data_IF_823423459083
#
_entry.id   IF_823423459083
#
_cell.length_a   1.000
_cell.length_b   1.000
_cell.length_c   1.000
_cell.angle_alpha   90.00
_cell.angle_beta   90.00
_cell.angle_gamma   90.00
#
_symmetry.space_group_name_H-M   'P 1'
#
loop_
_entity.id
_entity.type
_entity.pdbx_description
1 polymer ?
#
# COMPACT_ATOMS: atom_id res chain seq x y z
N UNK A 1 -3.31 13.86 -22.09
CA UNK A 1 -2.71 13.40 -20.93
C UNK A 1 -3.18 11.98 -20.10
N UNK A 2 -2.59 11.27 -19.16
CA UNK A 2 -2.52 10.32 -18.90
C UNK A 2 -2.78 10.30 -17.47
N UNK A 3 -4.23 9.57 -17.01
CA UNK A 3 -4.72 10.19 -15.75
C UNK A 3 -4.36 8.94 -14.80
N UNK A 4 -4.64 9.83 -13.37
CA UNK A 4 -4.54 8.34 -12.28
C UNK A 4 -5.75 8.17 -11.74
N UNK A 5 -5.82 6.80 -12.43
CA UNK A 5 -7.67 6.29 -11.72
C UNK A 5 -7.10 6.07 -10.00
N UNK A 6 -8.32 6.11 -9.24
CA UNK A 6 -8.33 5.89 -8.17
C UNK A 6 -10.04 5.32 -8.26
N UNK A 7 -9.41 3.68 -7.99
CA UNK A 7 -11.08 2.92 -8.55
C UNK A 7 -11.61 2.37 -7.15
N UNK A 8 -12.60 3.66 -6.78
CA UNK A 8 -13.73 2.72 -6.53
C UNK A 8 -14.40 2.20 -7.57
N UNK A 9 -14.75 0.86 -6.83
CA UNK A 9 -15.81 -0.03 -7.50
C UNK A 9 -17.24 -0.01 -7.15
N UNK A 10 -18.12 0.86 -7.91
CA UNK A 10 -19.86 0.56 -7.80
C UNK A 10 -20.36 1.03 -9.44
N UNK A 11 -20.69 -0.50 -9.42
CA UNK A 11 -21.70 -0.69 -11.07
C UNK A 11 -21.32 -0.87 -11.98
N UNK A 12 -22.15 -2.36 -12.89
CA UNK A 12 -22.20 -2.49 -13.94
C UNK A 12 -21.44 -2.16 -15.07
N UNK A 13 -20.34 -2.68 -15.59
CA UNK A 13 -20.18 -2.88 -16.87
C UNK A 13 -19.26 -4.64 -16.64
N UNK A 14 -19.44 -5.41 -17.35
CA UNK A 14 -18.90 -6.66 -17.50
C UNK A 14 -18.00 -6.46 -18.29
N UNK A 15 -16.95 -6.66 -17.33
CA UNK A 15 -15.40 -6.57 -17.32
C UNK A 15 -15.20 -7.73 -16.66
N UNK A 16 -14.44 -9.00 -17.16
CA UNK A 16 -13.46 -10.06 -16.47
C UNK A 16 -13.00 -9.32 -15.02
N UNK A 17 -13.71 -10.04 -14.12
CA UNK A 17 -12.91 -8.69 -13.02
C UNK A 17 -11.91 -9.97 -12.59
N UNK A 18 -10.61 -9.38 -12.47
CA UNK A 18 -9.92 -10.03 -11.73
C UNK A 18 -10.37 -9.38 -9.94
N UNK A 19 -10.56 -9.75 -9.23
CA UNK A 19 -11.12 -9.34 -7.49
C UNK A 19 -9.24 -9.10 -7.48
N UNK A 20 -9.09 -8.20 -7.26
CA UNK A 20 -7.98 -7.56 -6.37
C UNK A 20 -8.76 -7.94 -5.08
N UNK A 21 -8.21 -8.30 -3.90
CA UNK A 21 -9.43 -9.23 -2.88
C UNK A 21 -9.74 -8.24 -2.02
N UNK A 22 -11.18 -7.90 -2.21
CA UNK A 22 -11.25 -6.31 -1.12
C UNK A 22 -11.36 -7.47 0.03
N UNK A 23 -10.42 -6.65 0.59
CA UNK A 23 -9.46 -7.20 2.12
C UNK A 23 -10.66 -6.20 2.95
N UNK A 24 -11.75 -6.03 2.46
CA UNK A 24 -12.89 -5.16 3.42
C UNK A 24 -12.74 -5.37 4.41
N UNK A 25 -12.37 -4.12 5.58
CA UNK A 25 -12.25 -4.14 7.24
C UNK A 25 -10.93 -5.26 7.53
N UNK A 26 -9.89 -5.88 6.87
CA UNK A 26 -8.91 -6.78 6.84
C UNK A 26 -7.69 -6.05 7.24
N UNK A 27 -7.42 -4.70 6.89
CA UNK A 27 -6.72 -3.52 7.04
C UNK A 27 -7.34 -2.71 7.35
N UNK A 28 -6.45 -1.49 8.28
CA UNK A 28 -6.48 -0.13 8.25
C UNK A 28 -5.32 0.53 7.95
N UNK A 29 -5.32 2.20 7.06
CA UNK A 29 -4.05 2.52 6.68
C UNK A 29 -4.02 3.68 7.28
N UNK A 30 -3.64 4.48 8.19
CA UNK A 30 -3.64 5.37 9.01
C UNK A 30 -2.44 6.43 7.76
N UNK A 31 -2.52 7.23 6.98
CA UNK A 31 -1.14 7.89 6.27
C UNK A 31 -0.75 9.62 6.71
N UNK A 32 0.33 9.67 7.08
CA UNK A 32 0.74 10.89 7.52
C UNK A 32 2.03 11.59 6.48
N UNK A 33 1.31 12.85 6.20
CA UNK A 33 2.54 12.94 4.95
C UNK A 33 3.01 14.56 5.45
N UNK A 34 4.15 14.53 5.81
CA UNK A 34 5.17 15.86 6.28
C UNK A 34 5.97 16.84 5.20
N UNK A 35 5.64 17.88 4.94
CA UNK A 35 6.11 18.39 3.49
C UNK A 35 7.82 18.76 4.54
N UNK A 36 8.52 19.52 3.75
CA UNK A 36 9.82 19.22 4.13
C UNK A 36 10.53 20.33 3.13
N UNK A 37 9.93 20.91 2.42
CA UNK A 37 9.55 22.58 1.95
C UNK A 37 9.98 21.82 0.03
N UNK A 38 9.49 22.80 -0.65
CA UNK A 38 9.32 23.00 -2.07
C UNK A 38 8.68 21.75 -2.47
N UNK A 39 8.71 20.82 -3.49
CA UNK A 39 8.24 19.74 -4.36
C UNK A 39 8.52 18.46 -3.43
N UNK A 40 8.53 18.39 -1.66
CA UNK A 40 9.32 17.52 -0.89
C UNK A 40 8.59 17.17 0.09
N UNK A 41 8.54 15.65 -0.20
CA UNK A 41 7.54 15.37 1.36
C UNK A 41 8.22 13.83 2.01
N UNK A 42 7.86 13.68 3.30
CA UNK A 42 7.96 12.65 4.17
C UNK A 42 6.51 11.53 4.11
N UNK A 43 6.14 10.72 3.43
CA UNK A 43 5.10 9.70 3.72
C UNK A 43 5.52 8.78 5.00
N UNK A 44 4.60 8.36 5.67
CA UNK A 44 4.36 7.33 6.68
C UNK A 44 3.49 6.54 6.65
N UNK A 45 3.19 5.22 6.18
CA UNK A 45 1.83 4.52 6.42
C UNK A 45 2.08 3.58 7.30
N UNK A 46 1.06 4.24 8.17
CA UNK A 46 0.57 2.58 9.51
C UNK A 46 -0.08 1.96 9.27
N UNK A 47 0.03 0.85 8.41
CA UNK A 47 -0.71 -0.30 7.85
C UNK A 47 -1.26 -1.32 9.07
N UNK A 48 -2.42 -1.37 10.10
CA UNK A 48 -3.21 -2.20 10.92
C UNK A 48 -3.86 -3.07 10.25
N UNK A 49 -3.19 -4.33 10.49
CA UNK A 49 -3.49 -5.66 10.37
C UNK A 49 -5.32 -6.18 11.71
N UNK A 50 -6.77 -5.55 10.99
CA UNK A 50 -7.67 -5.98 11.56
C UNK A 50 -8.19 -7.23 12.04
N UNK A 51 -7.95 -8.50 10.69
CA UNK A 51 -8.79 -9.65 10.73
C UNK A 51 -7.58 -10.41 9.78
N UNK A 52 -6.84 -9.87 9.17
CA UNK A 52 -6.21 -11.42 8.15
C UNK A 52 -5.12 -12.12 9.07
N UNK A 53 -4.94 -13.24 9.06
CA UNK A 53 -4.53 -14.09 9.20
C UNK A 53 -4.94 -15.75 9.33
N UNK A 54 -4.09 -17.03 8.47
CA UNK A 54 -4.38 -18.07 8.58
C UNK A 54 -4.91 -18.43 10.10
N UNK A 55 -6.03 -19.10 9.83
CA UNK A 55 -6.40 -20.29 11.32
C UNK A 55 -4.94 -21.11 11.66
N UNK A 56 -4.94 -22.02 10.51
CA UNK A 56 -3.29 -22.83 10.46
C UNK A 56 -1.88 -22.57 11.14
N UNK A 57 -1.68 -21.22 10.60
CA UNK A 57 -0.16 -20.85 10.72
C UNK A 57 0.00 -19.66 11.10
N UNK A 58 0.53 -19.90 12.51
CA UNK A 58 0.69 -18.51 13.28
C UNK A 58 1.79 -17.62 12.83
N UNK A 59 2.52 -17.36 11.36
CA UNK A 59 3.15 -16.54 10.69
C UNK A 59 2.36 -16.12 9.53
N UNK A 60 1.54 -15.68 9.52
CA UNK A 60 0.69 -15.33 8.31
C UNK A 60 -0.25 -14.21 8.56
N UNK A 61 -0.19 -12.96 7.68
CA UNK A 61 -0.57 -11.55 8.13
C UNK A 61 0.11 -10.76 7.13
N UNK A 62 0.20 -9.81 7.28
CA UNK A 62 0.45 -8.64 6.51
C UNK A 62 1.89 -8.77 5.92
N UNK A 63 2.43 -9.07 4.35
CA UNK A 63 3.77 -9.86 4.10
C UNK A 63 4.25 -8.73 2.76
N UNK A 64 3.47 -7.74 2.45
CA UNK A 64 4.01 -6.92 1.33
C UNK A 64 2.94 -5.77 1.27
N UNK A 65 3.36 -4.88 0.83
CA UNK A 65 2.86 -3.28 1.14
C UNK A 65 3.41 -2.77 -0.65
N UNK A 66 2.56 -1.78 -1.25
CA UNK A 66 2.80 -0.98 -2.51
C UNK A 66 1.83 0.10 -2.11
N UNK A 67 2.70 1.41 -2.84
CA UNK A 67 1.96 2.42 -3.17
C UNK A 67 2.64 2.49 -4.70
N UNK A 68 1.77 3.67 -5.33
CA UNK A 68 2.48 3.63 -6.55
C UNK A 68 2.76 5.24 -6.54
N UNK A 69 3.45 5.55 -7.38
CA UNK A 69 3.98 7.18 -7.05
C UNK A 69 4.36 7.07 -8.83
N UNK A 70 4.61 8.64 -9.03
CA UNK A 70 5.07 9.36 -10.06
C UNK A 70 6.68 8.41 -10.86
N UNK A 71 6.96 7.71 -11.89
CA UNK A 71 8.24 7.61 -11.70
C UNK A 71 9.26 8.36 -12.55
N UNK A 72 8.90 9.61 -12.83
CA UNK A 72 9.78 10.85 -12.86
C UNK A 72 10.30 11.51 -10.70
N UNK A 73 9.29 11.03 -9.60
CA UNK A 73 9.92 11.27 -8.21
C UNK A 73 11.39 10.60 -8.05
N UNK A 74 11.87 11.12 -7.22
CA UNK A 74 13.00 11.13 -6.48
C UNK A 74 12.55 10.28 -5.18
N UNK A 75 13.16 8.87 -4.73
CA UNK A 75 12.69 8.25 -3.39
C UNK A 75 14.26 8.03 -3.23
N UNK A 76 13.46 8.45 -1.56
CA UNK A 76 14.74 8.37 -0.72
C UNK A 76 14.43 8.01 0.68
N UNK A 77 15.35 7.68 1.68
CA UNK A 77 14.96 7.60 3.33
C UNK A 77 13.70 6.11 3.45
N UNK A 78 14.01 5.48 2.76
CA UNK A 78 12.82 3.96 2.83
C UNK A 78 12.75 4.11 4.40
N UNK A 79 12.16 3.85 4.87
CA UNK A 79 11.03 3.13 6.42
C UNK A 79 10.29 1.91 6.40
N UNK A 80 11.02 0.67 6.77
CA UNK A 80 10.77 -0.61 6.89
C UNK A 80 10.53 -0.54 7.96
N UNK A 81 9.60 -1.69 8.21
CA UNK A 81 9.37 -2.35 9.91
C UNK A 81 9.97 -3.29 10.42
N UNK A 82 10.35 -3.22 11.88
CA UNK A 82 11.45 -4.16 11.96
C UNK A 82 10.02 -5.47 12.04
N UNK A 83 10.95 -6.65 12.12
CA UNK A 83 10.00 -8.00 12.09
C UNK A 83 9.40 -8.20 12.91
N UNK A 84 8.23 -8.69 13.13
CA UNK A 84 7.71 -8.97 14.37
C UNK A 84 7.50 -9.66 15.12
N UNK A 85 8.60 -11.09 14.87
CA UNK A 85 9.26 -11.64 15.61
C UNK A 85 10.55 -11.21 15.91
N UNK A 86 11.00 -10.91 16.95
CA UNK A 86 12.62 -11.09 17.36
C UNK A 86 13.66 -11.72 16.67
N UNK A 87 13.56 -12.33 15.84
CA UNK A 87 14.57 -13.27 14.31
C UNK A 87 14.82 -13.28 13.50
N UNK A 88 14.97 -13.77 12.22
CA UNK A 88 16.03 -13.06 11.04
C UNK A 88 14.74 -12.84 10.09
N UNK A 89 13.87 -12.23 10.26
CA UNK A 89 13.01 -11.93 9.27
C UNK A 89 13.56 -10.08 9.02
N UNK A 90 13.56 -10.16 7.79
CA UNK A 90 13.49 -8.22 7.10
C UNK A 90 12.52 -7.40 6.35
N UNK A 91 12.36 -6.91 6.46
CA UNK A 91 11.89 -6.27 4.87
C UNK A 91 12.85 -5.64 3.87
N UNK A 92 12.30 -5.65 3.05
CA UNK A 92 12.79 -5.26 1.62
C UNK A 92 12.49 -4.18 1.28
N UNK A 93 12.79 -3.22 1.02
CA UNK A 93 11.96 -2.05 -0.21
C UNK A 93 12.42 -1.62 -1.34
N UNK A 94 11.96 -2.01 -2.54
CA UNK A 94 11.83 -2.00 -3.72
C UNK A 94 11.21 -0.76 -4.84
N UNK A 95 11.43 -0.26 -6.13
CA UNK A 95 10.69 0.36 -6.76
C UNK A 95 10.74 -0.49 -8.06
N UNK A 96 10.14 -0.83 -8.89
CA UNK A 96 9.70 -1.34 -10.56
C UNK A 96 8.06 -0.80 -10.64
N UNK A 97 8.44 -0.84 -12.60
CA UNK A 97 7.61 -0.60 -13.18
C UNK A 97 6.81 -1.88 -13.34
N UNK A 98 7.06 -2.79 -12.70
CA UNK A 98 6.31 -4.60 -12.82
C UNK A 98 5.82 -4.39 -11.44
N UNK A 99 4.94 -5.27 -11.13
CA UNK A 99 4.51 -5.72 -9.47
C UNK A 99 5.23 -6.88 -9.17
N UNK A 100 5.76 -7.73 -8.53
CA UNK A 100 6.42 -9.01 -8.31
C UNK A 100 5.14 -10.22 -8.59
N UNK A 101 5.36 -11.25 -9.09
CA UNK A 101 5.15 -12.43 -9.42
C UNK A 101 4.01 -13.19 -8.90
N UNK A 102 3.09 -12.05 -8.59
CA UNK A 102 1.46 -12.61 -7.88
C UNK A 102 0.36 -11.62 -8.79
N UNK A 103 0.54 -11.04 -10.21
CA UNK A 103 -0.28 -10.15 -10.32
C UNK A 103 -0.21 -10.12 -12.04
N UNK A 104 -1.04 -11.06 -12.57
CA UNK A 104 -1.34 -11.38 -14.50
C UNK A 104 -2.43 -9.73 -14.77
N UNK A 105 -2.20 -8.99 -13.85
CA UNK A 105 -3.82 -8.26 -14.06
C UNK A 105 -3.57 -6.53 -14.02
N UNK A 106 -2.72 -6.06 -13.12
CA UNK A 106 -2.73 -4.81 -12.50
C UNK A 106 -1.38 -4.08 -13.64
N UNK A 107 -2.25 -3.77 -14.86
CA UNK A 107 -1.61 -2.28 -15.68
C UNK A 107 -1.25 -1.41 -14.82
N UNK A 108 0.22 -1.03 -14.42
CA UNK A 108 0.51 0.08 -13.60
C UNK A 108 0.34 1.47 -14.70
N UNK A 109 -0.54 2.88 -14.89
CA UNK A 109 -0.64 3.52 -15.76
C UNK A 109 0.94 3.87 -15.93
N UNK A 110 1.20 4.50 -17.38
CA UNK A 110 2.08 5.05 -17.81
C UNK A 110 2.27 6.22 -17.10
N UNK A 111 3.68 6.51 -16.41
CA UNK A 111 4.03 7.48 -15.79
C UNK A 111 4.63 7.28 -13.98
N UNK A 112 3.93 6.05 -13.90
CA UNK A 112 3.86 5.58 -12.69
C UNK A 112 4.81 4.81 -12.23
N UNK A 113 5.59 4.02 -11.29
CA UNK A 113 6.14 3.19 -10.45
C UNK A 113 5.20 2.65 -9.39
N UNK A 114 6.10 1.38 -8.88
CA UNK A 114 5.03 1.27 -7.65
C UNK A 114 6.67 1.30 -6.65
N UNK A 115 6.24 1.66 -5.57
CA UNK A 115 7.26 1.28 -4.30
C UNK A 115 6.31 0.32 -3.76
N UNK A 116 7.08 -0.69 -3.26
CA UNK A 116 7.10 -1.57 -2.34
C UNK A 116 7.85 -2.06 -1.61
N UNK A 117 7.18 -2.64 -0.46
CA UNK A 117 7.68 -3.49 0.92
C UNK A 117 7.73 -5.00 0.58
N UNK A 118 8.45 -5.55 1.05
CA UNK A 118 8.23 -7.02 1.10
C UNK A 118 8.94 -8.08 2.40
N UNK A 119 8.12 -8.40 2.94
CA UNK A 119 8.28 -9.29 3.96
C UNK A 119 9.48 -10.62 3.84
N UNK A 120 10.61 -10.43 4.08
CA UNK A 120 11.57 -11.44 3.69
C UNK A 120 11.46 -12.57 4.72
N UNK A 121 11.05 -13.67 4.78
CA UNK A 121 10.99 -15.02 5.85
C UNK A 121 9.75 -14.95 6.55
N UNK A 122 8.80 -16.02 6.83
CA UNK A 122 7.84 -15.64 7.60
C UNK A 122 7.34 -14.92 9.52
N UNK A 123 8.91 -14.54 9.30
CA UNK A 123 8.98 -13.74 10.48
C UNK A 123 8.83 -12.25 10.40
N UNK A 124 8.95 -11.64 9.03
CA UNK A 124 8.73 -10.20 8.75
C UNK A 124 6.65 -9.86 8.67
N UNK A 125 6.36 -10.95 8.82
CA UNK A 125 4.92 -11.21 8.74
C UNK A 125 3.76 -10.51 9.81
N UNK A 126 3.00 -9.20 9.50
CA UNK A 126 2.32 -8.57 10.65
C UNK A 126 1.52 -9.61 11.26
N UNK A 127 1.11 -10.05 12.58
CA UNK A 127 -0.56 -10.92 12.73
C UNK A 127 -1.50 -9.79 13.02
N UNK A 128 -2.46 -10.50 13.06
CA UNK A 128 -4.04 -9.38 13.88
C UNK A 128 -3.76 -8.63 14.42
N UNK A 129 -4.37 -7.56 14.96
CA UNK A 129 -4.03 -6.41 15.91
C UNK A 129 -2.65 -5.85 15.96
N UNK A 130 -1.93 -5.85 14.65
CA UNK A 130 -0.68 -5.26 15.10
C UNK A 130 -0.29 -4.38 13.92
N UNK A 131 0.78 -3.34 13.93
CA UNK A 131 0.38 -1.67 13.08
C UNK A 131 2.19 -2.19 12.48
N UNK A 132 2.07 -2.24 11.44
CA UNK A 132 3.44 -2.28 10.60
C UNK A 132 3.80 -0.75 10.36
N UNK A 133 4.63 -0.26 9.93
CA UNK A 133 4.90 1.21 9.70
C UNK A 133 6.18 1.32 8.60
N UNK A 134 5.62 1.99 7.45
CA UNK A 134 5.75 2.16 6.26
C UNK A 134 6.17 3.51 5.56
N UNK A 135 7.31 3.88 5.03
CA UNK A 135 7.61 5.36 4.56
C UNK A 135 8.72 5.46 3.78
N UNK A 136 8.57 6.74 3.01
CA UNK A 136 9.92 7.09 1.92
C UNK A 136 9.66 8.44 2.22
N UNK A 137 11.11 9.04 1.41
CA UNK A 137 11.12 10.65 1.35
C UNK A 137 10.66 10.57 -0.20
N UNK A 138 9.82 11.55 -0.54
CA UNK A 138 9.68 11.73 -2.55
C UNK A 138 10.01 13.11 -2.47
N UNK A 139 10.42 13.61 -3.89
CA UNK A 139 10.81 14.81 -4.15
C UNK A 139 10.57 14.88 -5.35
N UNK A 140 10.34 15.72 -6.02
CA UNK A 140 9.92 16.41 -7.42
C UNK A 140 8.53 15.72 -7.51
N UNK A 141 7.77 16.45 -6.72
CA UNK A 141 5.95 15.87 -6.91
C UNK A 141 5.02 17.13 -6.37
N UNK A 142 4.59 17.30 -7.08
CA UNK A 142 3.30 18.26 -6.55
C UNK A 142 2.00 17.31 -5.67
N UNK A 143 1.50 17.59 -4.58
CA UNK A 143 0.36 17.01 -3.70
C UNK A 143 -0.81 17.13 -4.83
N UNK A 144 -1.78 16.37 -4.85
CA UNK A 144 -3.08 16.55 -5.49
C UNK A 144 -3.84 16.95 -4.27
N UNK A 145 -5.08 17.88 -4.75
CA UNK A 145 -5.92 18.22 -3.61
C UNK A 145 -7.04 17.21 -3.53
N UNK A 146 -7.00 16.42 -2.38
CA UNK A 146 -8.37 15.47 -2.38
C UNK A 146 -9.70 16.41 -1.92
N UNK A 147 -10.41 16.36 -2.80
CA UNK A 147 -12.33 17.02 -2.33
C UNK A 147 -12.92 15.76 -2.00
N UNK A 148 -12.85 15.80 -0.55
CA UNK A 148 -13.90 14.74 0.08
C UNK A 148 -13.62 13.48 -0.35
N UNK A 149 -13.60 12.56 0.77
CA UNK A 149 -14.05 10.78 0.74
C UNK A 149 -15.46 10.98 0.42
N UNK A 150 -16.63 10.34 -0.27
CA UNK A 150 -18.26 10.54 0.04
C UNK A 150 -18.02 9.82 1.09
N UNK A 151 -19.08 10.20 2.25
CA UNK A 151 -19.40 9.77 3.42
C UNK A 151 -20.32 8.49 2.95
N UNK A 152 -19.93 7.22 3.03
CA UNK A 152 -20.98 6.15 2.89
C UNK A 152 -21.69 5.78 4.19
N UNK A 153 -22.31 6.73 4.54
CA UNK A 153 -23.30 6.73 5.66
C UNK A 153 -24.57 5.31 4.86
N UNK A 154 -24.46 4.05 5.88
CA UNK A 154 -25.58 3.09 5.76
C UNK A 154 -26.69 3.75 5.64
N UNK A 155 -27.23 3.71 4.18
CA UNK A 155 -28.37 3.68 3.71
C UNK A 155 -29.37 2.83 4.48
N UNK A 156 -30.48 3.34 5.39
CA UNK A 156 -31.04 2.20 6.56
C UNK A 156 -32.26 1.83 4.62
N UNK A 157 -31.97 0.47 4.89
CA UNK A 157 -33.30 -0.33 3.75
C UNK A 157 -34.27 -0.88 4.79
#
# INVERSE_FOLDING_TARGET
MKFIKLILLSSLISIKAFAGLILTNQYSIETIVTPLGGNQYTFLYNVTNNNQQSSTYTMTGLDAFYVMVPDNAILSNFITPLPYFNSSGFWTSTTSTQLSIFDTGNILPSGYQWVSWWGNWPASVYPIGTTASFGFTIDNVNLGTVTSVPDESPQNI
#
